data_IF_237281134136
#
_entry.id   IF_237281134136
#
_cell.length_a   1.000
_cell.length_b   1.000
_cell.length_c   1.000
_cell.angle_alpha   90.00
_cell.angle_beta   90.00
_cell.angle_gamma   90.00
#
_symmetry.space_group_name_H-M   'P 1'
#
loop_
_entity.id
_entity.type
_entity.pdbx_description
1 polymer ?
#
# COMPACT_ATOMS: atom_id res chain seq x y z
N UNK A 1 -70.26 22.19 -68.52
CA UNK A 1 -69.96 23.31 -67.21
C UNK A 1 -69.29 21.87 -66.81
N UNK A 2 -67.99 21.82 -66.31
CA UNK A 2 -66.42 21.21 -66.13
C UNK A 2 -65.90 21.68 -64.69
N UNK A 3 -66.44 20.58 -63.97
CA UNK A 3 -66.21 20.52 -62.27
C UNK A 3 -64.78 20.35 -62.43
N UNK A 4 -63.45 21.25 -61.72
CA UNK A 4 -61.99 20.67 -61.46
C UNK A 4 -61.74 20.77 -60.27
N UNK A 5 -61.83 19.01 -59.92
CA UNK A 5 -61.11 18.77 -58.52
C UNK A 5 -59.79 18.90 -58.35
N UNK A 6 -59.73 19.69 -57.16
CA UNK A 6 -57.72 19.65 -57.20
C UNK A 6 -57.40 19.16 -55.72
N UNK A 7 -56.64 17.93 -56.47
CA UNK A 7 -55.96 17.16 -54.98
C UNK A 7 -55.10 17.63 -54.41
N UNK A 8 -54.95 17.87 -53.17
CA UNK A 8 -54.17 17.67 -52.38
C UNK A 8 -53.21 16.89 -51.49
N UNK A 9 -52.22 17.08 -52.07
CA UNK A 9 -51.18 16.22 -51.76
C UNK A 9 -50.56 16.16 -50.20
N UNK A 10 -50.97 15.78 -49.38
CA UNK A 10 -50.27 15.11 -48.01
C UNK A 10 -48.69 15.11 -47.68
N UNK A 11 -47.90 16.04 -48.13
CA UNK A 11 -47.01 15.30 -48.00
C UNK A 11 -45.65 15.31 -46.25
N UNK A 12 -46.20 14.48 -45.72
CA UNK A 12 -45.93 13.50 -44.40
C UNK A 12 -44.18 13.55 -44.28
N UNK A 13 -43.36 14.40 -43.76
CA UNK A 13 -42.28 15.04 -43.48
C UNK A 13 -41.87 13.89 -42.11
N UNK A 14 -41.11 12.31 -42.57
CA UNK A 14 -40.32 11.59 -41.34
C UNK A 14 -38.98 12.46 -41.16
N UNK A 15 -39.28 12.92 -39.53
CA UNK A 15 -38.60 13.45 -38.85
C UNK A 15 -37.52 12.16 -38.13
N UNK A 16 -36.97 11.92 -38.96
CA UNK A 16 -35.32 10.75 -38.46
C UNK A 16 -34.93 11.72 -37.22
N UNK A 17 -35.14 11.47 -35.68
CA UNK A 17 -34.42 11.55 -34.66
C UNK A 17 -33.00 10.55 -35.01
N UNK A 18 -31.70 11.01 -34.97
CA UNK A 18 -30.82 10.85 -35.16
C UNK A 18 -30.19 10.51 -33.93
N UNK A 19 -30.38 9.01 -32.85
CA UNK A 19 -30.29 8.99 -31.46
C UNK A 19 -28.82 9.13 -31.66
N UNK A 20 -28.21 9.89 -30.98
CA UNK A 20 -26.75 9.85 -30.38
C UNK A 20 -26.19 8.85 -29.70
N UNK A 21 -26.22 7.44 -29.94
CA UNK A 21 -25.55 6.84 -28.46
C UNK A 21 -23.86 7.46 -28.75
N UNK A 22 -23.66 8.56 -27.70
CA UNK A 22 -22.30 8.34 -27.14
C UNK A 22 -21.81 7.32 -26.10
N UNK A 23 -20.56 6.92 -26.85
CA UNK A 23 -20.31 5.95 -26.01
C UNK A 23 -19.56 6.33 -25.38
N UNK A 24 -19.80 6.49 -24.12
CA UNK A 24 -18.59 6.48 -22.98
C UNK A 24 -17.24 5.71 -23.31
N UNK A 25 -16.79 5.84 -23.94
CA UNK A 25 -15.72 5.39 -23.87
C UNK A 25 -14.95 4.72 -22.67
N UNK A 26 -15.40 3.49 -22.15
CA UNK A 26 -14.54 2.86 -20.83
C UNK A 26 -13.15 3.40 -20.59
N UNK A 27 -12.85 4.44 -19.83
CA UNK A 27 -11.49 4.07 -19.83
C UNK A 27 -10.76 3.18 -18.84
N UNK A 28 -9.87 2.17 -19.41
CA UNK A 28 -9.62 1.33 -18.65
C UNK A 28 -8.46 1.77 -18.39
N UNK A 29 -8.55 1.85 -16.70
CA UNK A 29 -7.25 2.49 -16.08
C UNK A 29 -6.48 0.74 -15.65
N UNK A 30 -5.74 0.09 -16.12
CA UNK A 30 -5.21 -0.67 -15.48
C UNK A 30 -4.69 -0.36 -14.14
N UNK A 31 -4.45 -1.27 -13.12
CA UNK A 31 -3.77 -1.57 -11.90
C UNK A 31 -1.85 -1.01 -12.20
N UNK A 32 -1.51 -0.23 -12.12
CA UNK A 32 -0.07 -0.20 -11.88
C UNK A 32 0.63 -0.86 -11.18
N UNK A 33 0.29 -1.57 -10.79
CA UNK A 33 1.25 -2.89 -10.81
C UNK A 33 0.62 -4.38 -10.97
N UNK A 34 1.55 -5.12 -10.77
CA UNK A 34 1.44 -6.72 -11.55
C UNK A 34 0.87 -7.48 -9.93
N UNK A 35 -0.50 -8.47 -9.73
CA UNK A 35 -0.58 -9.04 -8.26
C UNK A 35 0.42 -10.00 -8.22
N UNK A 36 0.81 -10.03 -6.62
CA UNK A 36 1.59 -11.08 -6.20
C UNK A 36 1.26 -12.00 -5.09
N UNK A 37 -0.22 -12.82 -5.37
CA UNK A 37 -0.70 -13.18 -4.55
C UNK A 37 -0.49 -14.02 -3.62
N UNK A 38 0.60 -14.39 -2.79
CA UNK A 38 1.34 -14.84 -2.06
C UNK A 38 1.44 -14.40 -0.42
N UNK A 39 1.90 -14.98 0.31
CA UNK A 39 2.59 -14.16 1.79
C UNK A 39 3.36 -13.35 1.64
N UNK A 40 2.78 -12.24 1.71
CA UNK A 40 3.68 -10.65 1.73
C UNK A 40 2.88 -10.11 0.36
N UNK A 41 2.52 -10.49 -0.41
CA UNK A 41 2.12 -9.99 -1.27
C UNK A 41 0.79 -9.34 -1.39
N UNK A 42 0.27 -9.18 -3.00
CA UNK A 42 -0.68 -8.15 -3.45
C UNK A 42 -1.91 -9.10 -4.05
N UNK A 43 -2.87 -9.91 -3.63
CA UNK A 43 -4.42 -10.24 -4.27
C UNK A 43 -5.49 -8.97 -5.33
N UNK A 44 -5.46 -9.13 -6.49
CA UNK A 44 -6.67 -8.78 -7.02
C UNK A 44 -8.20 -9.64 -7.04
N UNK A 45 -9.17 -9.31 -6.33
CA UNK A 45 -10.37 -10.02 -6.47
C UNK A 45 -11.53 -9.22 -6.82
N UNK A 46 -11.88 -9.76 -8.16
CA UNK A 46 -12.94 -9.13 -8.72
C UNK A 46 -14.09 -9.17 -7.43
N UNK A 47 -14.60 -8.14 -7.50
CA UNK A 47 -15.68 -7.77 -6.40
C UNK A 47 -17.28 -7.62 -7.45
N UNK A 48 -18.14 -8.14 -7.17
CA UNK A 48 -19.56 -7.78 -7.82
C UNK A 48 -20.10 -6.71 -6.91
N UNK A 49 -20.58 -5.58 -7.83
CA UNK A 49 -20.99 -4.21 -7.00
C UNK A 49 -21.39 -3.19 -8.06
N UNK A 50 -22.69 -2.44 -7.57
CA UNK A 50 -23.67 -1.98 -8.55
C UNK A 50 -22.68 -0.95 -8.53
N UNK A 51 -23.19 0.75 -8.90
CA UNK A 51 -22.83 1.77 -9.12
C UNK A 51 -21.52 2.66 -7.85
N UNK A 52 -21.52 1.86 -6.69
CA UNK A 52 -21.14 2.57 -6.13
C UNK A 52 -19.81 1.82 -5.14
N UNK A 53 -18.96 2.23 -4.80
CA UNK A 53 -16.98 1.30 -4.30
C UNK A 53 -18.00 -0.01 -3.21
N UNK A 54 -18.13 -0.73 -3.16
CA UNK A 54 -18.24 -1.99 -2.20
C UNK A 54 -17.48 -1.94 -1.02
N UNK A 55 -18.28 -2.02 0.35
CA UNK A 55 -17.41 -2.14 1.19
C UNK A 55 -16.86 -3.68 1.47
N UNK A 56 -15.24 -3.65 1.50
CA UNK A 56 -14.68 -4.76 1.48
C UNK A 56 -14.10 -5.19 2.32
N UNK A 57 -13.68 -6.32 3.49
CA UNK A 57 -12.98 -6.68 4.68
C UNK A 57 -12.00 -7.89 3.86
N UNK A 58 -11.21 -7.67 4.97
CA UNK A 58 -10.07 -9.08 4.75
C UNK A 58 -9.23 -9.15 6.51
N UNK A 59 -9.62 -10.14 6.93
CA UNK A 59 -9.49 -10.15 8.36
C UNK A 59 -10.04 -9.46 9.58
N UNK A 60 -10.92 -8.89 8.49
CA UNK A 60 -11.39 -7.64 9.66
C UNK A 60 -10.96 -6.41 9.37
N UNK A 61 -10.30 -6.41 8.72
CA UNK A 61 -9.23 -4.74 8.46
C UNK A 61 -10.28 -4.56 6.92
N UNK A 62 -10.78 -2.95 7.12
CA UNK A 62 -10.86 -2.78 5.83
C UNK A 62 -10.02 -2.78 4.43
N UNK A 63 -10.82 -2.75 3.36
CA UNK A 63 -9.49 -3.46 1.97
C UNK A 63 -9.75 -2.18 0.98
N UNK A 64 -8.95 -1.73 0.27
CA UNK A 64 -9.13 -0.38 -0.92
C UNK A 64 -10.08 -0.92 -1.64
N UNK A 65 -10.75 -0.88 -2.60
CA UNK A 65 -11.17 -1.19 -4.08
C UNK A 65 -11.00 -0.06 -5.08
N UNK A 66 -11.06 -0.65 -6.02
CA UNK A 66 -11.14 -0.12 -7.44
C UNK A 66 -11.63 -0.22 -8.77
N UNK A 67 -12.19 0.41 -9.25
CA UNK A 67 -12.62 0.38 -10.47
C UNK A 67 -12.18 0.25 -11.40
N UNK A 68 -12.37 -0.76 -12.22
CA UNK A 68 -11.86 -1.11 -13.45
C UNK A 68 -13.10 -0.84 -14.54
N UNK A 69 -12.17 -1.45 -15.87
CA UNK A 69 -12.84 -1.86 -17.02
C UNK A 69 -13.84 -2.62 -16.74
N UNK A 70 -13.25 -3.81 -16.03
CA UNK A 70 -14.02 -4.98 -16.09
C UNK A 70 -14.96 -4.96 -14.83
N UNK A 71 -15.47 -4.07 -13.77
CA UNK A 71 -16.26 -3.43 -12.75
C UNK A 71 -15.09 -3.37 -11.65
N UNK A 72 -15.59 -3.65 -10.02
CA UNK A 72 -15.02 -3.63 -9.19
C UNK A 72 -13.97 -4.62 -8.72
N UNK A 73 -13.04 -3.80 -8.33
CA UNK A 73 -11.80 -5.29 -7.82
C UNK A 73 -11.36 -4.70 -6.27
N UNK A 74 -11.29 -5.60 -5.17
CA UNK A 74 -10.59 -5.75 -4.16
C UNK A 74 -9.07 -5.52 -4.15
N UNK A 75 -8.40 -4.96 -3.62
CA UNK A 75 -6.77 -4.85 -3.54
C UNK A 75 -6.62 -5.29 -2.10
N UNK A 76 -6.45 -6.29 -2.24
CA UNK A 76 -6.03 -7.21 -0.90
C UNK A 76 -4.50 -7.17 -0.70
N UNK A 77 -3.63 -6.56 0.55
CA UNK A 77 -2.69 -6.58 1.28
C UNK A 77 -2.80 -8.18 1.90
N UNK A 78 -1.84 -9.23 1.37
CA UNK A 78 -1.70 -10.42 2.35
C UNK A 78 -1.02 -10.55 2.92
N UNK A 79 -0.88 -10.84 4.07
CA UNK A 79 -0.10 -10.38 5.92
C UNK A 79 0.97 -12.13 5.28
N UNK A 80 2.28 -11.81 5.82
CA UNK A 80 3.42 -12.77 5.82
C UNK A 80 3.44 -13.88 6.79
N UNK A 81 1.99 -13.38 7.94
CA UNK A 81 1.50 -14.71 7.98
C UNK A 81 0.86 -15.91 7.69
N UNK A 82 0.20 -15.37 6.56
CA UNK A 82 -0.72 -16.20 6.01
C UNK A 82 -0.42 -17.74 5.51
N UNK A 83 -1.12 -18.41 5.59
CA UNK A 83 -1.35 -19.99 4.79
C UNK A 83 -1.41 -20.09 3.39
N UNK A 84 -0.16 -20.74 2.62
CA UNK A 84 -0.85 -20.85 1.13
C UNK A 84 -2.31 -22.07 0.71
N UNK A 85 -3.06 -21.79 -0.25
CA UNK A 85 -4.23 -21.94 0.05
C UNK A 85 -5.28 -20.97 -0.35
N UNK A 86 -6.70 -22.18 0.05
CA UNK A 86 -7.72 -21.25 -0.36
C UNK A 86 -8.28 -19.94 1.15
N UNK A 87 -8.33 -18.88 0.60
CA UNK A 87 -8.42 -17.08 1.88
C UNK A 87 -9.88 -16.43 0.97
N UNK A 88 -10.49 -16.08 1.99
CA UNK A 88 -11.69 -15.31 1.53
C UNK A 88 -12.18 -13.76 1.85
N UNK A 89 -12.07 -13.02 1.24
CA UNK A 89 -12.84 -11.59 1.32
C UNK A 89 -13.97 -11.38 2.16
N UNK A 90 -14.49 -10.60 2.75
CA UNK A 90 -15.61 -10.30 2.92
C UNK A 90 -16.18 -9.17 2.45
N UNK A 91 -17.70 -9.70 1.23
CA UNK A 91 -17.90 -8.61 0.34
C UNK A 91 -19.32 -8.46 0.94
N UNK A 92 -19.66 -7.35 1.81
CA UNK A 92 -21.09 -6.70 2.34
C UNK A 92 -21.33 -8.15 3.28
N UNK A 93 -20.88 -8.72 3.89
CA UNK A 93 -21.65 -10.05 4.64
C UNK A 93 -21.09 -11.59 4.13
N UNK A 94 -21.07 -11.52 2.66
CA UNK A 94 -20.57 -12.60 1.58
C UNK A 94 -19.32 -12.77 1.45
N UNK A 95 -18.86 -14.45 1.65
CA UNK A 95 -17.11 -14.34 1.38
C UNK A 95 -16.84 -14.65 -0.09
N UNK A 96 -16.01 -13.92 -1.31
CA UNK A 96 -15.36 -14.14 -1.86
C UNK A 96 -14.46 -15.01 -1.96
N UNK A 97 -13.88 -16.23 -2.36
CA UNK A 97 -12.74 -17.01 -2.16
C UNK A 97 -11.56 -16.35 -3.27
N UNK A 98 -10.32 -16.73 -2.63
CA UNK A 98 -9.33 -16.10 -3.69
C UNK A 98 -7.70 -17.19 -3.54
N UNK A 99 -7.14 -17.22 -4.22
CA UNK A 99 -6.36 -18.46 -3.48
C UNK A 99 -4.60 -17.64 -3.38
N UNK A 100 -4.09 -18.09 -2.13
CA UNK A 100 -2.77 -17.76 -1.60
C UNK A 100 -1.57 -18.61 -2.02
N UNK A 101 -0.79 -18.39 -3.06
CA UNK A 101 0.13 -18.87 -3.62
C UNK A 101 1.57 -19.61 -2.36
N UNK A 102 2.22 -20.40 -2.51
CA UNK A 102 3.09 -20.64 -2.03
C UNK A 102 4.34 -19.40 -2.35
N UNK A 103 5.13 -19.22 -1.47
CA UNK A 103 6.46 -18.41 -1.60
C UNK A 103 7.19 -18.51 -0.58
N UNK A 104 8.64 -19.34 -0.92
CA UNK A 104 9.62 -19.03 -0.15
C UNK A 104 10.85 -18.45 0.16
N UNK A 105 10.55 -17.37 1.47
CA UNK A 105 11.83 -16.64 1.29
C UNK A 105 12.94 -17.31 1.88
N UNK A 106 14.26 -16.41 1.46
CA UNK A 106 15.44 -16.94 2.18
C UNK A 106 15.50 -16.52 3.62
N UNK A 107 16.34 -17.15 4.43
CA UNK A 107 17.02 -16.99 5.50
C UNK A 107 18.57 -16.09 5.38
N UNK A 108 18.21 -14.88 6.04
CA UNK A 108 19.37 -14.01 6.58
C UNK A 108 19.60 -13.99 8.34
N UNK A 109 21.39 -14.21 8.26
CA UNK A 109 21.68 -14.65 9.65
C UNK A 109 22.32 -13.20 9.77
N UNK A 110 22.11 -12.64 11.09
CA UNK A 110 23.19 -11.30 11.33
C UNK A 110 23.40 -11.22 12.66
N UNK A 111 24.84 -11.03 12.83
CA UNK A 111 25.71 -10.66 13.87
C UNK A 111 24.97 -9.43 14.75
N UNK A 112 24.84 -8.81 15.94
CA UNK A 112 24.68 -7.34 15.91
C UNK A 112 25.09 -7.22 17.31
N UNK A 113 26.15 -6.28 17.76
CA UNK A 113 26.97 -6.16 18.63
C UNK A 113 25.91 -5.83 19.95
N UNK A 114 25.10 -5.35 19.90
CA UNK A 114 24.24 -4.44 20.73
C UNK A 114 23.33 -5.89 21.23
N UNK A 115 23.48 -6.66 22.04
CA UNK A 115 22.90 -7.53 22.50
C UNK A 115 20.85 -7.04 23.23
N UNK A 116 21.34 -5.76 23.86
CA UNK A 116 19.22 -5.69 23.95
C UNK A 116 18.44 -5.46 22.59
N UNK A 117 19.85 -5.40 21.52
CA UNK A 117 18.47 -5.24 20.13
C UNK A 117 18.43 -6.42 20.16
N UNK A 118 18.57 -8.09 20.31
CA UNK A 118 18.58 -9.09 19.92
C UNK A 118 17.30 -9.47 21.11
N UNK A 119 18.18 -8.67 22.47
CA UNK A 119 16.84 -9.94 24.06
C UNK A 119 17.19 -8.18 24.75
N UNK A 120 15.67 -7.82 24.60
CA UNK A 120 15.71 -6.52 25.34
C UNK A 120 15.41 -7.06 26.53
N UNK A 121 15.92 -5.57 27.32
CA UNK A 121 15.80 -6.10 29.28
C UNK A 121 14.47 -6.05 29.60
N UNK A 122 13.47 -6.16 30.57
CA UNK A 122 12.32 -5.60 31.25
C UNK A 122 11.69 -4.17 31.07
N UNK A 123 13.10 -2.70 30.94
CA UNK A 123 12.82 -1.84 30.83
C UNK A 123 12.39 -1.77 29.24
N UNK A 124 13.18 -2.62 28.48
CA UNK A 124 12.77 -2.34 26.78
C UNK A 124 11.61 -2.56 26.14
N UNK A 125 11.29 -3.64 27.19
CA UNK A 125 10.22 -4.76 26.93
C UNK A 125 9.19 -3.76 27.38
N UNK A 126 8.67 -3.06 28.05
CA UNK A 126 8.17 -1.92 28.83
C UNK A 126 7.57 -0.53 27.50
N UNK A 127 8.94 -0.41 27.03
CA UNK A 127 9.31 0.77 25.92
C UNK A 127 8.65 0.48 24.68
N UNK A 128 8.84 -0.99 24.10
CA UNK A 128 8.87 -1.77 22.94
C UNK A 128 7.02 -1.77 23.03
N UNK A 129 5.99 -2.06 23.77
CA UNK A 129 4.40 -2.31 24.61
C UNK A 129 3.84 -0.87 24.49
N UNK A 130 4.93 -0.39 25.06
CA UNK A 130 3.80 1.47 24.55
C UNK A 130 3.67 1.90 23.22
N UNK A 131 5.38 1.44 22.60
CA UNK A 131 5.64 2.01 21.29
C UNK A 131 4.68 1.55 20.05
N UNK A 132 4.44 0.34 20.36
CA UNK A 132 3.54 -1.17 19.61
C UNK A 132 2.03 -0.42 20.07
N UNK A 133 1.52 -0.29 20.74
CA UNK A 133 0.24 0.97 21.16
C UNK A 133 0.12 1.80 19.96
N UNK A 134 1.57 3.13 19.89
CA UNK A 134 1.28 3.97 19.02
C UNK A 134 1.12 3.24 17.49
N UNK A 135 2.07 2.35 17.20
CA UNK A 135 2.80 2.19 15.79
C UNK A 135 1.54 1.48 15.29
N UNK A 136 0.32 0.31 16.11
CA UNK A 136 -0.65 -0.59 15.67
C UNK A 136 -2.03 0.49 14.96
N UNK A 137 -2.51 1.59 15.55
CA UNK A 137 -3.50 2.38 15.22
C UNK A 137 -2.50 3.13 13.83
N UNK A 138 -1.62 3.46 13.83
CA UNK A 138 -0.88 3.92 12.78
C UNK A 138 -1.00 3.03 11.32
N UNK A 139 -0.93 2.21 11.61
CA UNK A 139 -0.78 1.06 10.67
C UNK A 139 -2.19 0.58 9.99
N UNK A 140 -3.31 1.00 10.58
CA UNK A 140 -4.97 1.18 10.55
C UNK A 140 -5.25 2.50 9.76
N UNK A 141 -4.21 3.25 9.69
CA UNK A 141 -4.95 4.82 9.32
C UNK A 141 -5.53 4.93 7.81
N UNK A 142 -6.47 5.69 7.83
CA UNK A 142 -7.32 5.64 7.17
C UNK A 142 -7.90 7.51 6.65
N UNK A 143 -7.06 8.34 6.33
CA UNK A 143 -7.07 9.53 6.43
C UNK A 143 -8.48 9.53 5.40
N UNK A 144 -9.00 10.49 5.29
CA UNK A 144 -10.41 11.05 4.44
C UNK A 144 -9.73 12.11 3.30
N UNK A 145 -10.44 11.61 2.11
CA UNK A 145 -9.92 12.98 0.82
C UNK A 145 -8.48 12.55 0.32
N UNK A 146 -8.12 11.31 0.81
CA UNK A 146 -6.46 10.93 0.19
C UNK A 146 -6.74 9.56 -0.43
N UNK A 147 -6.34 9.01 -2.19
CA UNK A 147 -6.98 8.02 -2.88
C UNK A 147 -5.48 8.05 -3.38
N UNK A 148 -4.28 6.72 -2.72
CA UNK A 148 -3.30 6.54 -3.21
C UNK A 148 -3.34 6.11 -4.53
N UNK A 149 -2.29 6.30 -5.46
CA UNK A 149 -2.11 6.40 -6.51
C UNK A 149 -1.67 5.08 -6.78
N UNK A 150 -1.45 3.58 -5.92
CA UNK A 150 -0.64 2.47 -6.08
C UNK A 150 0.50 2.15 -6.92
N UNK A 151 1.40 3.69 -7.27
CA UNK A 151 2.64 3.62 -7.97
C UNK A 151 3.36 4.53 -6.68
N UNK A 152 4.31 3.91 -6.84
CA UNK A 152 5.28 4.62 -5.23
C UNK A 152 6.93 4.88 -6.03
N UNK A 153 7.45 6.25 -5.94
CA UNK A 153 8.65 6.69 -6.30
C UNK A 153 9.42 5.85 -4.99
N UNK A 154 10.93 5.65 -5.41
CA UNK A 154 12.03 4.72 -4.20
C UNK A 154 11.79 5.98 -3.40
N UNK A 155 11.87 6.45 -2.20
CA UNK A 155 12.03 7.15 -0.98
C UNK A 155 13.23 7.81 -0.87
N UNK A 156 14.57 7.21 -1.38
CA UNK A 156 15.85 7.73 -1.08
C UNK A 156 16.48 6.84 -2.72
N UNK A 157 17.27 7.55 -3.61
CA UNK A 157 18.39 6.54 -4.13
C UNK A 157 19.18 5.69 -3.39
N UNK A 158 20.05 4.44 -4.12
CA UNK A 158 20.47 3.45 -3.46
C UNK A 158 20.34 1.80 -3.73
N UNK A 159 21.16 1.17 -3.51
CA UNK A 159 21.05 0.12 -4.02
C UNK A 159 20.09 -0.96 -2.62
N UNK A 160 19.33 -1.40 -2.92
CA UNK A 160 18.70 -2.54 -2.10
C UNK A 160 19.54 -3.66 -1.51
N UNK A 161 20.16 -3.32 -0.50
CA UNK A 161 20.27 -4.56 0.23
C UNK A 161 19.93 -5.29 0.75
N UNK A 162 18.83 -5.26 1.32
CA UNK A 162 17.80 -6.80 2.20
C UNK A 162 16.36 -6.86 1.26
N UNK A 163 15.90 -7.80 1.40
CA UNK A 163 14.56 -7.51 0.65
C UNK A 163 13.37 -7.83 1.76
N UNK A 164 12.33 -7.67 0.96
CA UNK A 164 10.79 -8.02 1.98
C UNK A 164 10.58 -9.55 2.36
N UNK A 165 10.28 -9.80 3.47
CA UNK A 165 9.99 -11.68 3.23
C UNK A 165 11.17 -12.44 4.20
N UNK A 166 12.63 -11.93 4.32
CA UNK A 166 13.69 -12.33 4.69
C UNK A 166 13.71 -12.93 6.02
N UNK A 167 13.34 -14.13 6.07
CA UNK A 167 13.57 -15.15 7.24
C UNK A 167 14.76 -14.38 8.38
N UNK A 168 14.77 -13.57 9.62
CA UNK A 168 15.67 -12.90 10.13
C UNK A 168 16.50 -13.97 11.18
N UNK A 169 17.78 -14.76 11.37
CA UNK A 169 18.09 -14.76 12.73
C UNK A 169 19.54 -14.09 13.10
N UNK A 170 19.19 -13.26 14.40
CA UNK A 170 20.29 -12.14 15.11
C UNK A 170 20.46 -13.17 15.81
N UNK A 171 21.99 -13.69 15.85
CA UNK A 171 22.87 -14.26 16.91
C UNK A 171 22.60 -15.65 17.32
N UNK A 172 22.16 -16.28 16.18
CA UNK A 172 21.15 -17.73 16.04
C UNK A 172 20.35 -17.92 16.65
N UNK A 173 19.13 -16.52 16.51
CA UNK A 173 17.39 -16.26 17.24
C UNK A 173 16.98 -16.05 15.94
N UNK A 174 16.02 -16.83 16.10
CA UNK A 174 14.97 -16.19 15.10
C UNK A 174 14.50 -15.38 15.19
N UNK A 175 13.72 -14.22 14.65
CA UNK A 175 12.88 -13.28 14.33
C UNK A 175 11.85 -12.62 13.58
N UNK A 176 11.12 -12.02 13.89
CA UNK A 176 10.23 -11.66 13.08
C UNK A 176 10.93 -11.07 11.61
N UNK A 177 9.92 -11.60 10.27
CA UNK A 177 10.76 -11.63 8.90
C UNK A 177 10.97 -10.13 8.84
N UNK A 178 11.51 -9.86 8.07
CA UNK A 178 11.94 -8.36 7.63
C UNK A 178 11.01 -7.94 6.80
N UNK A 179 9.88 -6.85 7.29
CA UNK A 179 8.95 -6.58 6.68
C UNK A 179 8.74 -5.36 6.15
N UNK A 180 9.84 -4.96 4.93
CA UNK A 180 10.25 -3.32 4.39
C UNK A 180 11.08 -3.94 3.20
N UNK A 181 11.99 -2.83 2.69
CA UNK A 181 13.13 -3.08 1.80
C UNK A 181 13.88 -2.09 2.63
N UNK A 182 15.19 -2.68 2.85
CA UNK A 182 16.35 -1.81 3.29
C UNK A 182 16.99 -1.16 1.77
N UNK A 183 17.37 -0.04 1.62
CA UNK A 183 17.84 1.02 0.65
C UNK A 183 19.20 1.30 1.12
N UNK A 184 20.90 1.03 1.18
CA UNK A 184 21.68 1.10 1.51
C UNK A 184 22.21 2.80 0.80
N UNK A 185 22.22 3.66 1.63
CA UNK A 185 22.31 5.30 1.48
C UNK A 185 23.62 5.92 2.64
N UNK A 186 24.02 7.04 2.45
CA UNK A 186 24.94 7.47 3.26
C UNK A 186 23.93 8.62 4.17
N UNK A 187 24.78 7.93 5.15
CA UNK A 187 24.01 9.27 6.50
C UNK A 187 23.93 10.34 5.85
N UNK A 188 22.56 11.18 6.54
CA UNK A 188 22.25 12.23 5.85
C UNK A 188 21.88 13.11 4.47
N UNK A 189 21.80 11.62 3.49
CA UNK A 189 21.00 11.67 2.75
C UNK A 189 18.98 12.33 2.97
N UNK A 190 18.63 12.72 1.74
CA UNK A 190 17.66 12.70 1.96
C UNK A 190 16.05 11.72 1.82
N UNK A 191 15.86 11.80 2.53
CA UNK A 191 14.57 10.46 2.28
C UNK A 191 13.33 11.48 2.30
N UNK A 192 12.60 11.36 0.78
CA UNK A 192 11.24 11.61 0.12
C UNK A 192 10.03 10.64 0.77
N UNK A 193 8.66 11.85 0.51
CA UNK A 193 7.71 10.95 0.71
C UNK A 193 7.48 10.29 -1.26
N UNK A 194 7.47 8.76 -1.24
CA UNK A 194 7.38 8.04 -2.29
C UNK A 194 5.70 8.04 -2.91
N UNK A 195 4.94 9.10 -2.08
CA UNK A 195 3.40 8.80 -2.49
C UNK A 195 2.94 10.19 -2.18
N UNK A 196 1.61 11.04 -2.19
CA UNK A 196 1.12 11.95 -1.30
C UNK A 196 0.46 11.12 -0.24
N UNK A 197 0.71 12.29 0.85
CA UNK A 197 0.16 11.82 2.45
C UNK A 197 -0.17 12.31 3.19
N UNK A 198 -0.59 11.91 4.39
CA UNK A 198 -0.56 12.30 5.58
C UNK A 198 0.35 12.00 6.67
N UNK A 199 1.28 12.25 7.48
CA UNK A 199 2.05 11.88 8.54
C UNK A 199 1.02 12.29 9.94
N UNK A 200 0.90 10.40 9.84
CA UNK A 200 0.37 9.96 11.06
C UNK A 200 1.06 9.73 12.43
N UNK A 201 2.58 9.51 12.23
CA UNK A 201 3.22 9.09 13.26
C UNK A 201 4.45 9.92 12.72
N UNK A 202 5.22 10.44 13.82
CA UNK A 202 6.65 10.94 14.28
C UNK A 202 7.29 10.48 15.34
N UNK A 203 8.46 9.66 15.47
CA UNK A 203 8.91 8.98 17.25
C UNK A 203 10.17 8.69 16.80
N UNK A 204 10.70 8.34 17.46
CA UNK A 204 12.17 7.54 18.30
C UNK A 204 12.09 6.33 18.78
N UNK A 205 12.07 5.24 18.22
CA UNK A 205 10.99 4.30 18.59
C UNK A 205 12.37 3.16 19.00
N UNK A 206 12.38 2.19 19.44
CA UNK A 206 13.30 0.91 20.50
C UNK A 206 13.82 0.74 19.16
N UNK A 207 13.56 -0.08 18.49
CA UNK A 207 13.69 -0.91 17.31
C UNK A 207 13.84 -0.03 15.89
N UNK A 208 12.95 0.79 15.65
CA UNK A 208 13.21 1.61 14.23
C UNK A 208 13.83 2.65 14.15
N UNK A 209 14.22 3.25 15.32
CA UNK A 209 14.72 4.82 15.64
C UNK A 209 14.33 5.77 15.33
N UNK A 210 14.68 6.28 14.43
CA UNK A 210 14.04 7.74 13.92
C UNK A 210 12.93 7.29 12.84
N UNK A 211 11.54 7.34 13.41
CA UNK A 211 11.10 6.71 12.55
C UNK A 211 9.40 7.87 11.54
N UNK A 212 9.41 8.12 10.88
CA UNK A 212 7.87 8.77 9.94
C UNK A 212 7.29 7.43 9.42
N UNK A 213 5.56 7.85 9.69
CA UNK A 213 4.56 6.89 9.53
C UNK A 213 3.69 7.62 8.41
N UNK A 214 3.46 7.73 7.09
CA UNK A 214 3.30 8.30 6.26
C UNK A 214 1.77 7.79 5.78
N UNK A 215 0.62 8.31 6.17
CA UNK A 215 -1.17 7.29 5.55
C UNK A 215 -1.18 8.15 3.95
N UNK A 216 -1.42 7.32 3.06
CA UNK A 216 -1.67 7.77 1.74
C UNK A 216 -2.86 7.33 1.32
N UNK A 217 -3.75 7.30 2.37
CA UNK A 217 -5.60 7.00 2.37
C UNK A 217 -5.44 5.57 2.12
N UNK A 218 -7.22 4.94 2.01
CA UNK A 218 -7.64 3.90 2.07
C UNK A 218 -6.53 2.61 2.44
N UNK A 219 -6.35 2.49 3.46
CA UNK A 219 -5.44 1.70 4.47
C UNK A 219 -4.11 1.65 3.89
N UNK A 220 -3.49 2.59 2.92
CA UNK A 220 -2.30 2.16 2.58
C UNK A 220 -1.10 2.71 3.15
N UNK A 221 -0.15 2.44 3.75
CA UNK A 221 0.51 3.31 5.02
C UNK A 221 2.41 3.28 4.76
N UNK A 222 2.95 4.14 4.48
CA UNK A 222 4.03 3.77 4.62
C UNK A 222 4.90 3.96 5.95
N UNK A 223 5.93 3.28 6.31
CA UNK A 223 6.96 3.60 7.72
C UNK A 223 8.04 3.73 6.93
N UNK A 224 9.02 4.82 7.28
CA UNK A 224 10.45 5.37 7.13
C UNK A 224 11.04 4.82 8.31
N UNK A 225 12.09 3.85 8.71
CA UNK A 225 12.44 4.15 9.86
C UNK A 225 14.63 4.20 9.55
N UNK A 226 14.68 4.49 11.24
CA UNK A 226 16.44 4.41 10.85
C UNK A 226 16.93 5.91 10.27
N UNK A 227 16.01 6.58 10.40
CA UNK A 227 16.29 8.27 10.62
C UNK A 227 17.17 8.64 11.12
N UNK A 228 18.25 9.54 10.82
CA UNK A 228 18.82 10.71 11.34
C UNK A 228 18.43 11.62 12.31
N UNK A 229 17.30 12.21 11.31
CA UNK A 229 16.65 13.65 11.22
C UNK A 229 15.13 13.09 10.94
N UNK A 230 14.32 13.49 11.08
CA UNK A 230 12.74 13.91 11.07
C UNK A 230 12.67 15.45 10.98
N UNK A 231 12.27 15.64 9.82
CA UNK A 231 12.02 17.10 9.76
C UNK A 231 10.12 17.05 9.04
N UNK A 232 9.49 16.33 9.70
CA UNK A 232 8.09 16.34 9.35
C UNK A 232 7.66 16.48 11.18
N UNK A 233 6.07 17.10 10.77
CA UNK A 233 5.20 16.36 11.87
C UNK A 233 4.16 15.88 11.51
N UNK A 234 3.56 15.21 12.81
CA UNK A 234 2.12 14.20 12.43
C UNK A 234 0.92 15.48 12.29
N UNK A 235 -0.38 15.01 11.09
CA UNK A 235 -0.59 16.21 10.38
C UNK A 235 -0.20 16.60 9.38
N UNK A 236 1.05 16.81 9.05
CA UNK A 236 1.22 17.29 7.96
C UNK A 236 1.28 16.56 6.59
N UNK A 237 0.40 17.52 5.56
CA UNK A 237 0.30 16.72 4.72
C UNK A 237 1.70 16.57 3.17
N UNK A 238 1.73 15.95 2.81
CA UNK A 238 3.32 15.91 2.32
C UNK A 238 2.66 15.40 0.38
N UNK A 239 3.13 15.75 -0.57
CA UNK A 239 3.38 15.76 -1.73
C UNK A 239 4.24 14.96 -1.83
N UNK A 240 3.89 13.92 -2.81
CA UNK A 240 5.11 13.08 -3.63
C UNK A 240 6.46 13.77 -3.94
N UNK A 241 7.55 13.09 -3.36
CA UNK A 241 8.93 13.74 -3.78
C UNK A 241 9.40 14.92 -2.65
N UNK A 242 8.50 15.08 -1.40
CA UNK A 242 8.54 16.21 -0.34
C UNK A 242 9.78 15.46 0.54
N UNK A 243 10.32 16.09 0.99
CA UNK A 243 11.53 15.70 2.32
C UNK A 243 10.90 15.58 3.29
N UNK A 244 10.99 13.95 4.07
CA UNK A 244 10.71 13.88 5.17
C UNK A 244 11.72 13.90 6.52
N UNK A 245 12.63 13.31 5.33
CA UNK A 245 13.63 13.22 7.10
C UNK A 245 15.26 13.03 6.09
N UNK A 246 16.20 12.33 6.96
CA UNK A 246 17.48 11.85 6.33
C UNK A 246 17.87 10.67 6.58
N UNK A 247 18.40 9.77 6.41
CA UNK A 247 19.38 8.96 6.61
C UNK A 247 19.99 8.61 7.43
N UNK A 248 19.92 7.54 8.15
CA UNK A 248 20.78 7.58 9.45
C UNK A 248 20.93 5.77 9.87
N UNK A 249 21.12 5.42 11.02
CA UNK A 249 21.59 4.58 11.80
C UNK A 249 21.27 3.86 12.87
N UNK A 250 20.16 4.56 13.25
CA UNK A 250 18.99 4.67 14.82
C UNK A 250 18.30 3.60 14.76
N UNK A 251 18.08 3.14 16.15
CA UNK A 251 17.60 1.84 16.74
C UNK A 251 18.33 0.89 15.90
N UNK A 252 17.55 -0.45 15.28
CA UNK A 252 18.29 -1.75 15.34
C UNK A 252 18.97 -2.00 13.86
N UNK A 253 19.92 -1.05 13.98
CA UNK A 253 20.96 -0.77 12.33
C UNK A 253 22.12 -1.29 12.50
N UNK A 254 22.90 -2.13 11.77
CA UNK A 254 24.24 -2.69 11.45
C UNK A 254 24.89 -1.49 10.77
N UNK A 255 24.35 -0.65 9.85
CA UNK A 255 25.04 0.42 9.45
C UNK A 255 24.24 1.36 8.42
N UNK A 256 24.48 2.60 8.33
CA UNK A 256 23.88 3.29 7.18
C UNK A 256 22.74 3.28 6.21
N UNK A 257 21.08 3.03 6.42
CA UNK A 257 20.22 2.66 5.68
C UNK A 257 18.99 3.28 5.57
N UNK A 258 18.10 3.35 4.64
CA UNK A 258 16.90 3.25 5.13
C UNK A 258 16.14 2.27 5.36
N UNK A 259 14.96 2.03 6.01
CA UNK A 259 14.47 1.19 5.80
C UNK A 259 12.79 1.19 5.74
N UNK A 260 12.68 1.13 4.96
CA UNK A 260 10.97 1.00 3.79
C UNK A 260 10.12 0.29 4.31
N UNK A 261 8.81 0.14 4.55
CA UNK A 261 8.15 -0.85 4.93
C UNK A 261 6.74 -0.05 4.14
N UNK A 262 5.95 -1.12 3.52
CA UNK A 262 4.42 -0.59 2.96
C UNK A 262 3.38 -1.67 3.62
N UNK A 263 2.50 -1.08 3.68
CA UNK A 263 1.31 -1.86 4.62
C UNK A 263 0.05 -1.34 3.52
N UNK A 264 -0.80 -2.09 3.05
CA UNK A 264 -2.37 -2.41 2.77
C UNK A 264 -3.30 -2.98 3.97
N UNK A 265 -4.09 -2.60 4.32
CA UNK A 265 -5.24 -3.23 5.37
C UNK A 265 -4.35 -3.74 6.50
N UNK A 266 -3.92 -3.01 6.87
CA UNK A 266 -2.66 -3.36 8.07
C UNK A 266 -2.01 -4.89 7.96
N UNK A 267 -1.74 -5.67 6.82
CA UNK A 267 -0.62 -6.00 5.87
C UNK A 267 0.39 -5.86 5.49
N UNK A 268 1.76 -5.90 5.93
CA UNK A 268 2.63 -5.49 5.07
C UNK A 268 2.94 -6.05 4.01
N UNK A 269 3.81 -5.61 2.64
CA UNK A 269 3.58 -6.51 1.61
C UNK A 269 4.70 -5.92 0.91
N UNK A 270 4.80 -6.49 0.26
CA UNK A 270 6.37 -6.06 -0.56
C UNK A 270 6.37 -4.42 -1.55
N UNK A 271 7.18 -3.48 -1.28
CA UNK A 271 7.17 -2.40 -1.81
C UNK A 271 7.25 -2.65 -2.99
N UNK A 272 8.16 -3.75 -3.50
CA UNK A 272 8.66 -3.60 -5.08
C UNK A 272 7.66 -3.82 -6.08
N UNK A 273 6.64 -4.37 -5.34
CA UNK A 273 5.27 -4.59 -6.14
C UNK A 273 4.84 -3.37 -6.65
N UNK A 274 4.88 -2.33 -5.95
CA UNK A 274 4.18 -0.76 -6.12
C UNK A 274 5.37 0.22 -6.76
N UNK A 275 6.48 0.01 -6.45
CA UNK A 275 7.57 0.83 -7.38
C UNK A 275 7.61 0.62 -9.26
N UNK A 276 6.62 1.87 -9.46
CA UNK A 276 7.00 1.92 -10.80
C UNK A 276 8.22 1.58 -11.63
N UNK A 277 8.02 1.03 -13.21
CA UNK A 277 9.08 1.14 -13.98
C UNK A 277 9.53 2.40 -14.09
N UNK A 278 9.60 3.53 -13.47
CA UNK A 278 10.20 4.80 -13.53
C UNK A 278 11.97 4.13 -13.11
N UNK A 279 12.37 5.01 -14.36
CA UNK A 279 14.33 4.90 -14.18
C UNK A 279 15.10 5.56 -13.12
#
# INVERSE_FOLDING_TARGET
MTCCLIHRRHLVRLIATAASTAMIGAVSNPLPFKPSPVPGGVAIVPVQAGGQAPAVAYHGEPVLTRRTARGWVAVVGIPLSAVPGQDAIDVAGQKVLFTVRPKRYPEQRLHLDNQRQVNPTPEDEARIAKEQALLGPAWKAWPQGFKPALSFHRPTPGALTSSFGLRRVFNGEARAPHSGLDIKAPAGQAVRAPAAGVVELTGDFFFSGGTVMLAHGEGVVSLFAHLSKVTVTQGQVLMAGEVLGEVGRTGRATGPHLHWSLSLNNARVDPRIFLGSHP
#
